data_IF_177601406097
#
_entry.id   IF_177601406097
#
_cell.length_a   1.000
_cell.length_b   1.000
_cell.length_c   1.000
_cell.angle_alpha   90.00
_cell.angle_beta   90.00
_cell.angle_gamma   90.00
#
_symmetry.space_group_name_H-M   'P 1'
#
loop_
_entity.id
_entity.type
_entity.pdbx_description
1 polymer ?
#
# COMPACT_ATOMS: atom_id res chain seq x y z
N UNK A 1 1.62 10.04 20.40
CA UNK A 1 1.97 10.83 18.85
C UNK A 1 1.29 9.79 18.21
N UNK A 2 0.81 9.87 17.48
CA UNK A 2 0.31 8.43 16.86
C UNK A 2 1.01 8.60 15.33
N UNK A 3 1.88 7.84 14.99
CA UNK A 3 2.21 7.77 13.56
C UNK A 3 1.38 7.22 12.56
N UNK A 4 1.46 8.67 11.13
CA UNK A 4 0.46 8.73 10.52
C UNK A 4 0.38 7.21 9.59
N UNK A 5 -0.01 6.52 9.84
CA UNK A 5 0.05 5.50 8.45
C UNK A 5 -0.93 5.99 7.33
N UNK A 6 -0.41 6.84 6.46
CA UNK A 6 -0.98 7.60 5.25
C UNK A 6 -0.55 6.83 4.27
N UNK A 7 -0.64 5.31 4.31
CA UNK A 7 -0.76 4.23 2.92
C UNK A 7 -1.63 3.87 3.01
N UNK A 8 -2.61 3.27 4.10
CA UNK A 8 -3.62 2.41 4.15
C UNK A 8 -5.29 3.12 4.30
N UNK A 9 -5.82 2.71 3.59
CA UNK A 9 -7.17 2.95 3.70
C UNK A 9 -7.86 2.27 4.51
N UNK A 10 -8.03 2.33 6.08
CA UNK A 10 -8.65 1.64 7.18
C UNK A 10 -9.74 1.34 6.68
N UNK A 11 -11.02 2.55 5.87
CA UNK A 11 -12.31 2.70 5.98
C UNK A 11 -12.59 2.04 4.68
N UNK A 12 -12.03 2.01 3.65
CA UNK A 12 -11.90 0.65 2.49
C UNK A 12 -12.31 -0.51 2.67
N UNK A 13 -11.06 -0.71 3.88
CA UNK A 13 -10.79 -2.12 3.94
C UNK A 13 -11.73 -3.02 5.12
N UNK A 14 -11.91 -1.89 6.23
CA UNK A 14 -13.02 -2.11 7.07
C UNK A 14 -14.43 -2.35 6.42
N UNK A 15 -15.11 -1.56 5.60
CA UNK A 15 -15.77 -1.68 4.63
C UNK A 15 -16.11 -3.37 3.70
N UNK A 16 -15.18 -3.66 3.27
CA UNK A 16 -14.81 -4.72 3.19
C UNK A 16 -14.45 -6.33 3.74
N UNK A 17 -14.26 -6.15 5.15
CA UNK A 17 -14.21 -6.81 6.29
C UNK A 17 -14.93 -6.96 7.08
N UNK A 18 -16.59 -6.10 6.59
CA UNK A 18 -17.81 -6.19 7.97
C UNK A 18 -17.14 -5.90 9.01
N UNK A 19 -15.49 -5.08 9.17
CA UNK A 19 -14.83 -5.28 10.49
C UNK A 19 -15.61 -3.33 10.56
N UNK A 20 -14.80 -3.39 11.92
CA UNK A 20 -14.66 -1.63 12.49
C UNK A 20 -12.88 -1.31 11.91
N UNK A 21 -13.16 0.43 11.67
CA UNK A 21 -11.89 0.80 11.04
C UNK A 21 -10.81 0.56 12.19
N UNK A 22 -10.21 -0.15 12.57
CA UNK A 22 -9.18 -0.39 13.94
C UNK A 22 -8.09 -1.03 13.07
N UNK A 23 -6.74 -0.69 13.16
CA UNK A 23 -5.59 -0.80 12.93
C UNK A 23 -4.50 -1.59 14.35
N UNK A 24 -4.63 -2.76 14.30
CA UNK A 24 -3.82 -2.93 15.48
C UNK A 24 -2.16 -4.03 15.06
N UNK A 25 -1.54 -2.92 15.24
CA UNK A 25 0.14 -3.33 15.12
C UNK A 25 1.03 -3.03 16.36
N UNK A 26 2.10 -4.02 15.74
CA UNK A 26 3.61 -3.64 17.38
C UNK A 26 4.26 -2.81 17.20
N UNK A 27 4.39 -1.53 18.11
CA UNK A 27 4.95 -0.17 17.83
C UNK A 27 6.76 -1.10 17.96
N UNK A 28 7.25 -0.06 17.05
CA UNK A 28 8.47 -0.25 17.09
C UNK A 28 9.03 -0.01 18.45
N UNK A 29 10.37 -1.25 19.09
CA UNK A 29 10.76 -0.94 19.95
C UNK A 29 10.21 -1.94 21.11
N UNK A 30 8.93 -2.51 20.32
CA UNK A 30 8.06 -3.03 22.13
C UNK A 30 8.07 -4.64 21.68
N UNK A 31 9.49 -4.99 20.55
CA UNK A 31 9.42 -6.53 19.91
C UNK A 31 9.92 -7.27 21.66
N UNK A 32 9.65 -8.80 21.74
CA UNK A 32 9.53 -9.90 21.89
C UNK A 32 11.38 -10.66 22.12
N UNK A 33 12.18 -10.67 22.89
CA UNK A 33 13.40 -11.13 21.98
C UNK A 33 13.41 -12.46 21.22
N UNK A 34 12.29 -13.04 20.67
CA UNK A 34 12.13 -14.11 19.49
C UNK A 34 10.71 -13.61 18.90
N UNK A 35 10.65 -12.32 18.89
CA UNK A 35 8.83 -11.71 18.12
C UNK A 35 9.09 -11.46 16.79
N UNK A 36 8.21 -11.15 16.15
CA UNK A 36 7.90 -10.16 14.90
C UNK A 36 8.86 -9.07 14.69
N UNK A 37 9.66 -8.61 14.08
CA UNK A 37 9.84 -7.10 13.94
C UNK A 37 8.81 -5.79 14.35
N UNK A 38 8.61 -5.38 15.49
CA UNK A 38 7.06 -4.00 14.32
C UNK A 38 7.41 -3.18 13.82
N UNK A 39 6.45 -2.97 13.02
CA UNK A 39 6.59 -2.26 11.79
C UNK A 39 7.05 -3.08 10.02
N UNK A 40 7.00 -4.24 10.42
CA UNK A 40 7.41 -5.24 8.93
C UNK A 40 6.40 -5.15 8.03
N UNK A 41 4.86 -4.51 8.27
CA UNK A 41 3.90 -4.28 7.41
C UNK A 41 4.73 -3.32 6.28
N UNK A 42 4.91 -2.34 6.52
CA UNK A 42 5.23 -1.17 5.88
C UNK A 42 6.11 -1.70 4.21
N UNK A 43 5.35 -2.32 3.21
CA UNK A 43 5.91 -2.93 2.22
C UNK A 43 5.48 -1.42 1.34
N UNK A 44 6.59 -0.79 0.58
CA UNK A 44 6.19 0.18 -0.30
C UNK A 44 6.40 -0.61 -2.14
N UNK A 45 5.05 -0.88 -2.55
CA UNK A 45 4.87 -1.33 -3.53
C UNK A 45 5.47 -0.02 -4.87
N UNK A 46 5.96 -0.49 -6.11
CA UNK A 46 5.84 0.61 -6.79
C UNK A 46 4.98 0.70 -7.49
N UNK A 47 4.36 1.91 -7.04
CA UNK A 47 3.09 2.64 -8.11
C UNK A 47 3.23 3.44 -9.32
N UNK A 48 4.06 2.91 -10.40
CA UNK A 48 4.03 3.36 -11.49
C UNK A 48 3.29 3.42 -12.83
N UNK A 49 1.87 3.54 -12.44
CA UNK A 49 0.54 2.86 -12.96
C UNK A 49 0.42 4.64 -14.17
N UNK A 50 0.72 5.23 -14.19
CA UNK A 50 0.85 6.84 -15.24
C UNK A 50 1.87 6.13 -15.73
N UNK A 51 2.94 5.79 -15.79
CA UNK A 51 4.33 5.20 -16.41
C UNK A 51 4.08 4.12 -17.31
N UNK A 52 3.34 3.26 -17.13
CA UNK A 52 2.66 2.12 -17.53
C UNK A 52 1.06 2.46 -18.72
N UNK A 53 0.45 3.45 -17.97
CA UNK A 53 -0.32 3.78 -19.08
C UNK A 53 0.46 4.66 -20.71
N UNK A 54 1.60 5.75 -19.84
CA UNK A 54 1.83 6.50 -21.38
C UNK A 54 2.50 5.50 -22.25
N UNK A 55 3.38 4.58 -21.56
CA UNK A 55 4.08 3.62 -22.40
C UNK A 55 3.15 2.54 -23.36
N UNK A 56 1.81 2.51 -23.02
CA UNK A 56 0.90 1.27 -23.52
C UNK A 56 0.48 2.00 -24.51
N UNK A 57 -0.39 3.23 -24.28
CA UNK A 57 -0.96 4.12 -24.86
C UNK A 57 -0.49 4.75 -26.45
N UNK A 58 0.85 5.03 -25.74
CA UNK A 58 2.11 6.04 -26.81
C UNK A 58 2.33 4.83 -27.92
N UNK A 59 2.62 3.14 -27.49
CA UNK A 59 2.76 2.51 -28.24
C UNK A 59 1.32 1.99 -29.09
N UNK A 60 0.15 1.74 -28.92
CA UNK A 60 -1.04 1.58 -29.66
C UNK A 60 -1.20 2.42 -30.72
N UNK A 61 -1.05 3.91 -30.12
CA UNK A 61 -1.23 5.36 -31.30
C UNK A 61 -0.17 5.53 -32.23
N UNK A 62 0.75 5.12 -31.95
CA UNK A 62 2.20 4.64 -32.95
C UNK A 62 1.50 3.64 -34.06
N UNK A 63 1.65 2.51 -33.45
CA UNK A 63 1.11 1.50 -34.04
C UNK A 63 -0.34 1.65 -35.24
N UNK A 64 -1.07 2.41 -34.32
CA UNK A 64 -2.82 2.58 -35.38
C UNK A 64 -2.38 3.60 -36.03
N UNK A 65 -1.12 4.58 -36.40
CA UNK A 65 -0.86 5.60 -37.00
C UNK A 65 -0.38 5.14 -38.55
N UNK A 66 0.57 4.25 -38.13
CA UNK A 66 1.44 3.68 -39.26
C UNK A 66 0.38 2.40 -40.22
#
# INVERSE_FOLDING_TARGET
MYAKIKELDLDAMAKVAEAVPVCIELLAGYGAPQGPVGGQTKVTLRNEHSNYMITWYSLSACTSYM
#
